data_IF_348071612199
#
_entry.id   IF_348071612199
#
_cell.length_a   1.000
_cell.length_b   1.000
_cell.length_c   1.000
_cell.angle_alpha   90.00
_cell.angle_beta   90.00
_cell.angle_gamma   90.00
#
_symmetry.space_group_name_H-M   'P 1'
#
loop_
_entity.id
_entity.type
_entity.pdbx_description
1 polymer ?
#
# COMPACT_ATOMS: atom_id res chain seq x y z
N UNK A 1 12.82 34.61 66.69
CA UNK A 1 12.34 32.73 66.54
C UNK A 1 12.00 32.54 65.08
N UNK A 2 12.79 32.09 64.42
CA UNK A 2 12.56 31.57 63.31
C UNK A 2 11.86 30.27 63.14
N UNK A 3 10.38 30.07 62.37
CA UNK A 3 9.86 28.80 61.72
C UNK A 3 10.01 28.48 60.86
N UNK A 4 10.94 27.84 59.63
CA UNK A 4 10.52 27.92 57.85
C UNK A 4 9.83 26.57 58.24
N UNK A 5 8.90 27.08 57.52
CA UNK A 5 7.82 25.80 56.70
C UNK A 5 8.96 25.31 55.42
N UNK A 6 9.52 24.46 55.45
CA UNK A 6 9.70 23.30 54.84
C UNK A 6 8.58 22.70 53.20
N UNK A 7 9.06 23.60 52.19
CA UNK A 7 8.22 22.82 51.33
C UNK A 7 8.83 21.98 50.92
N UNK A 8 7.92 20.75 51.10
CA UNK A 8 7.57 19.45 50.43
C UNK A 8 8.15 19.42 48.81
N UNK A 9 9.04 18.93 48.44
CA UNK A 9 9.54 18.75 47.20
C UNK A 9 8.65 17.54 46.49
N UNK A 10 8.07 17.90 45.37
CA UNK A 10 7.04 16.68 44.43
C UNK A 10 8.30 15.42 44.92
N UNK A 11 8.15 14.55 45.13
CA UNK A 11 9.02 13.34 44.34
C UNK A 11 8.63 13.13 43.52
N UNK A 12 9.77 13.67 42.09
CA UNK A 12 9.76 13.60 40.96
C UNK A 12 10.56 11.95 41.11
N UNK A 13 9.62 11.00 40.87
CA UNK A 13 9.76 9.75 40.37
C UNK A 13 9.97 10.03 38.67
N UNK A 14 11.09 10.51 38.70
CA UNK A 14 12.54 10.08 37.13
C UNK A 14 12.58 8.84 37.01
N UNK A 15 11.58 8.32 36.08
CA UNK A 15 11.48 6.85 35.60
C UNK A 15 13.12 7.23 34.89
N UNK A 16 13.84 6.33 35.07
CA UNK A 16 15.34 6.24 35.20
C UNK A 16 15.38 6.00 33.37
N UNK A 17 15.07 6.28 32.70
CA UNK A 17 15.08 6.10 31.27
C UNK A 17 16.62 5.86 31.28
N UNK A 18 17.02 4.65 31.60
CA UNK A 18 18.01 3.30 30.79
C UNK A 18 17.61 4.14 29.63
N UNK A 19 19.28 4.89 29.21
CA UNK A 19 19.63 5.13 27.90
C UNK A 19 20.05 4.09 26.77
N UNK A 20 18.20 3.10 26.20
CA UNK A 20 18.73 1.92 25.19
C UNK A 20 19.25 2.47 24.28
N UNK A 21 20.28 1.26 24.09
CA UNK A 21 21.26 1.24 22.91
C UNK A 21 20.93 -0.16 22.20
N UNK A 22 20.76 0.44 20.92
CA UNK A 22 20.72 -0.62 20.25
C UNK A 22 21.99 -1.69 20.39
N UNK A 23 21.49 -3.44 20.35
CA UNK A 23 22.19 -4.47 20.39
C UNK A 23 22.21 -5.36 19.29
N UNK A 24 22.76 -5.92 18.32
CA UNK A 24 22.72 -6.61 17.58
C UNK A 24 21.37 -7.87 17.72
N UNK A 25 20.70 -8.14 16.88
CA UNK A 25 19.50 -8.87 17.14
C UNK A 25 18.23 -8.51 17.84
N UNK A 26 18.66 -7.01 18.18
CA UNK A 26 17.38 -6.33 18.89
C UNK A 26 16.84 -5.33 17.62
N UNK A 27 15.51 -5.11 18.04
CA UNK A 27 14.75 -4.09 17.21
C UNK A 27 15.71 -3.15 17.14
N UNK A 28 15.58 -2.72 16.01
CA UNK A 28 15.86 -1.08 15.21
C UNK A 28 15.65 0.14 15.38
N UNK A 29 14.00 -0.01 16.27
CA UNK A 29 13.50 0.95 16.55
C UNK A 29 14.00 1.57 17.94
N UNK A 30 13.33 0.88 18.93
CA UNK A 30 13.51 0.96 20.47
C UNK A 30 14.57 -0.02 20.55
N UNK A 31 14.80 -0.46 20.91
CA UNK A 31 16.31 -1.67 20.98
C UNK A 31 15.61 -2.42 21.47
N UNK A 32 14.55 -3.32 21.51
CA UNK A 32 13.94 -4.56 22.45
C UNK A 32 14.33 -5.67 21.83
N UNK A 33 14.18 -6.31 22.67
CA UNK A 33 14.79 -7.94 22.05
C UNK A 33 13.62 -9.10 22.43
N UNK A 34 12.17 -8.80 22.61
CA UNK A 34 11.19 -9.45 22.54
C UNK A 34 10.26 -9.48 21.09
N UNK A 35 10.37 -10.52 20.73
CA UNK A 35 9.54 -11.53 19.58
C UNK A 35 10.30 -10.25 18.25
N UNK A 36 11.66 -10.44 18.04
CA UNK A 36 12.21 -9.56 17.06
C UNK A 36 12.15 -10.66 15.47
N UNK A 37 12.01 -10.29 14.74
CA UNK A 37 11.76 -10.86 13.24
C UNK A 37 12.21 -9.40 12.25
N UNK A 38 12.61 -10.84 11.58
CA UNK A 38 12.65 -9.26 10.33
C UNK A 38 11.52 -9.38 9.27
N UNK A 39 11.46 -8.30 9.74
CA UNK A 39 10.06 -6.67 9.03
C UNK A 39 11.19 -5.66 7.75
N UNK A 40 10.49 -5.93 6.53
CA UNK A 40 11.00 -5.05 5.68
C UNK A 40 12.43 -5.30 5.41
N UNK A 41 13.21 -6.12 5.36
CA UNK A 41 14.64 -6.18 5.97
C UNK A 41 15.88 -5.71 7.22
N UNK A 42 14.54 -4.71 8.23
CA UNK A 42 15.07 -4.73 9.12
C UNK A 42 14.43 -5.46 10.76
N UNK A 43 15.63 -5.26 11.69
CA UNK A 43 14.93 -6.34 12.96
C UNK A 43 13.72 -5.54 13.44
N UNK A 44 12.47 -5.62 13.64
CA UNK A 44 11.63 -4.84 14.28
C UNK A 44 10.94 -6.46 15.31
N UNK A 45 10.64 -5.42 16.62
CA UNK A 45 9.87 -6.05 17.76
C UNK A 45 8.80 -6.10 17.35
N UNK A 46 7.80 -7.40 17.80
CA UNK A 46 6.20 -7.14 17.66
C UNK A 46 5.48 -5.78 17.94
N UNK A 47 6.00 -5.32 19.08
CA UNK A 47 5.36 -4.16 19.15
C UNK A 47 5.26 -3.03 17.98
N UNK A 48 7.02 -2.70 17.79
CA UNK A 48 6.91 -1.99 16.68
C UNK A 48 6.13 -2.28 15.19
N UNK A 49 6.01 -3.46 15.06
CA UNK A 49 5.52 -3.97 13.83
C UNK A 49 3.91 -3.81 13.77
N UNK A 50 3.25 -3.91 14.50
CA UNK A 50 1.71 -3.99 15.18
C UNK A 50 1.64 -2.41 14.77
N UNK A 51 2.75 -1.49 15.30
CA UNK A 51 1.93 0.44 14.73
C UNK A 51 2.72 1.06 13.52
N UNK A 52 3.67 -0.01 13.08
CA UNK A 52 3.77 0.49 11.90
C UNK A 52 2.60 -0.70 10.81
N UNK A 53 2.08 -1.53 10.88
CA UNK A 53 1.01 -1.69 9.98
C UNK A 53 -0.31 -1.22 10.31
N UNK A 54 0.07 -0.43 11.12
CA UNK A 54 -1.98 0.51 11.40
C UNK A 54 -1.35 2.07 10.85
N UNK A 55 0.10 2.03 10.52
CA UNK A 55 0.20 3.35 9.93
C UNK A 55 0.35 2.64 8.28
N UNK A 56 0.91 1.76 8.23
CA UNK A 56 1.03 1.69 6.47
C UNK A 56 -0.81 0.90 6.11
N UNK A 57 -1.83 0.28 6.86
CA UNK A 57 -3.00 0.45 6.29
C UNK A 57 -3.78 1.59 6.50
N UNK A 58 -3.19 2.34 7.27
CA UNK A 58 -3.98 3.87 7.10
C UNK A 58 -3.83 4.67 6.12
N UNK A 59 -2.33 4.28 5.41
CA UNK A 59 -1.77 4.89 3.81
C UNK A 59 -2.44 3.96 2.88
N UNK A 60 -2.78 3.09 3.14
CA UNK A 60 -3.56 2.21 1.79
C UNK A 60 -5.18 2.78 1.56
N UNK A 61 -5.28 2.95 3.10
CA UNK A 61 -6.79 3.16 2.95
C UNK A 61 -6.97 4.77 2.26
N UNK A 62 -6.00 5.98 2.52
CA UNK A 62 -5.97 6.79 2.06
C UNK A 62 -5.83 6.78 0.77
N UNK A 63 -4.80 6.31 0.51
CA UNK A 63 -4.25 6.03 -1.72
C UNK A 63 -5.82 4.96 -2.02
N UNK A 64 -6.43 4.11 -1.99
CA UNK A 64 -7.42 3.80 -2.06
C UNK A 64 -8.40 4.64 -2.70
N UNK A 65 -9.14 5.61 -2.06
CA UNK A 65 -9.85 6.77 -2.06
C UNK A 65 -9.55 7.89 -2.55
N UNK A 66 -8.18 7.87 -2.80
CA UNK A 66 -7.48 8.99 -3.13
C UNK A 66 -7.46 10.69 -2.31
N UNK A 67 -7.49 10.09 -1.16
CA UNK A 67 -7.83 11.38 0.23
C UNK A 67 -6.60 11.60 0.43
N UNK A 68 -6.75 13.08 1.26
CA UNK A 68 -5.21 13.64 1.35
C UNK A 68 -4.22 12.69 2.48
N UNK A 69 -2.81 12.62 2.02
CA UNK A 69 -2.26 12.22 2.83
C UNK A 69 -2.01 12.19 3.98
N UNK A 70 -1.83 11.50 5.62
CA UNK A 70 -2.00 10.76 6.65
C UNK A 70 -0.81 11.91 7.49
N UNK A 71 -0.87 13.20 8.03
CA UNK A 71 -0.58 13.88 8.85
C UNK A 71 -0.46 15.46 8.83
N UNK A 72 -1.40 16.11 8.30
CA UNK A 72 -2.12 17.43 8.24
C UNK A 72 -3.00 17.70 9.21
N UNK A 73 -4.17 16.89 9.26
CA UNK A 73 -5.38 17.23 9.61
C UNK A 73 -6.13 15.91 10.57
N UNK A 74 -6.69 15.43 11.28
CA UNK A 74 -7.61 14.97 11.50
C UNK A 74 -9.22 15.30 11.34
N UNK A 75 -9.04 16.30 10.70
CA UNK A 75 -10.80 16.96 9.96
C UNK A 75 -11.27 15.66 8.86
N UNK A 76 -12.22 15.08 8.77
CA UNK A 76 -13.09 13.63 8.50
C UNK A 76 -14.14 14.34 8.38
N UNK A 77 -14.98 14.08 6.70
CA UNK A 77 -15.86 13.95 6.81
C UNK A 77 -16.84 12.66 6.60
N UNK A 78 -16.02 11.96 7.06
CA UNK A 78 -16.31 10.18 7.06
C UNK A 78 -16.00 9.77 8.55
N UNK A 79 -16.21 8.86 9.19
CA UNK A 79 -16.04 8.14 10.30
C UNK A 79 -15.12 7.64 9.87
N UNK A 80 -15.06 6.48 8.84
CA UNK A 80 -14.02 5.20 8.74
C UNK A 80 -12.65 6.03 8.28
N UNK A 81 -12.71 7.58 7.50
CA UNK A 81 -11.43 8.29 6.96
C UNK A 81 -10.77 8.38 8.66
N UNK A 82 -11.79 9.42 9.64
CA UNK A 82 -11.24 9.75 10.70
C UNK A 82 -10.71 8.85 11.85
N UNK A 83 -11.58 7.33 11.87
CA UNK A 83 -10.74 6.42 12.43
C UNK A 83 -9.66 6.07 12.04
N UNK A 84 -9.07 5.90 10.71
CA UNK A 84 -7.72 5.62 9.98
C UNK A 84 -6.73 6.71 10.38
N UNK A 85 -7.26 8.09 10.20
CA UNK A 85 -6.16 9.35 10.79
C UNK A 85 -6.31 9.39 12.35
N UNK A 86 -6.66 8.99 12.87
CA UNK A 86 -6.49 8.45 14.53
C UNK A 86 -5.88 7.31 14.68
N UNK A 87 -5.87 6.31 14.35
CA UNK A 87 -5.33 5.24 14.83
C UNK A 87 -3.85 5.57 14.31
N UNK A 88 -3.42 6.00 12.92
CA UNK A 88 -2.03 6.23 12.59
C UNK A 88 -1.58 7.34 13.50
N UNK A 89 -1.88 8.32 13.92
CA UNK A 89 -1.71 9.38 14.88
C UNK A 89 -1.36 8.66 16.14
N UNK A 90 -1.90 7.86 16.73
CA UNK A 90 -1.55 7.25 17.83
C UNK A 90 -0.61 6.35 17.60
N UNK A 91 -0.39 5.84 16.81
CA UNK A 91 0.72 4.61 16.26
C UNK A 91 2.21 5.46 16.21
N UNK A 92 1.88 6.81 14.93
CA UNK A 92 3.14 7.10 14.97
C UNK A 92 3.41 7.87 16.66
N UNK A 93 2.60 8.30 17.52
CA UNK A 93 2.85 8.82 18.73
C UNK A 93 3.49 7.72 19.63
N UNK A 94 3.37 6.18 19.83
CA UNK A 94 3.53 5.51 20.22
C UNK A 94 4.81 4.99 20.07
N UNK A 95 5.36 5.20 18.50
CA UNK A 95 6.84 4.58 17.70
C UNK A 95 7.50 6.15 18.32
N UNK A 96 7.13 7.09 18.51
CA UNK A 96 7.96 7.89 18.43
C UNK A 96 8.34 8.14 20.11
N UNK A 97 7.44 7.56 21.34
CA UNK A 97 7.83 7.57 22.63
C UNK A 97 8.57 6.36 23.11
N UNK A 98 9.05 5.36 21.98
CA UNK A 98 9.15 4.08 22.43
C UNK A 98 11.10 4.22 21.66
N UNK A 99 10.80 5.50 20.61
CA UNK A 99 12.20 5.56 19.83
C UNK A 99 13.50 5.67 20.58
N UNK A 100 14.47 4.56 19.88
CA UNK A 100 16.11 5.04 20.44
C UNK A 100 16.38 6.43 20.32
N UNK A 101 17.10 7.07 21.11
CA UNK A 101 17.98 8.47 21.56
C UNK A 101 18.82 8.40 20.51
N UNK A 102 19.73 7.62 19.59
CA UNK A 102 20.50 7.37 18.91
C UNK A 102 20.42 6.00 17.64
N UNK A 103 19.62 6.34 16.89
CA UNK A 103 19.39 5.14 15.76
C UNK A 103 20.99 4.45 15.27
N UNK A 104 21.01 2.85 15.07
CA UNK A 104 21.95 2.24 14.63
C UNK A 104 22.37 2.76 13.54
N UNK A 105 23.72 2.43 12.97
CA UNK A 105 24.00 2.72 11.55
C UNK A 105 23.49 1.53 11.13
N UNK A 106 22.88 1.73 9.76
CA UNK A 106 22.67 0.59 8.74
C UNK A 106 23.67 -0.71 8.36
N UNK A 107 24.72 -0.10 7.87
CA UNK A 107 25.87 -1.06 8.12
C UNK A 107 25.72 -2.61 8.92
N UNK A 108 26.09 -1.56 10.54
CA UNK A 108 25.75 -2.37 11.64
C UNK A 108 24.49 -3.19 11.43
N UNK A 109 23.61 -2.83 11.23
CA UNK A 109 22.42 -3.73 11.22
C UNK A 109 22.46 -4.87 10.20
N UNK A 110 22.85 -4.59 9.03
CA UNK A 110 22.97 -5.91 7.67
C UNK A 110 24.18 -6.22 8.19
N UNK A 111 25.45 -6.27 8.96
CA UNK A 111 26.18 -7.18 9.47
C UNK A 111 25.45 -7.99 10.32
N UNK A 112 25.15 -7.42 11.38
CA UNK A 112 23.83 -8.50 12.09
C UNK A 112 23.20 -9.12 11.52
N UNK A 113 22.21 -8.85 10.65
CA UNK A 113 21.76 -9.49 9.74
C UNK A 113 22.12 -10.83 8.55
N UNK A 114 23.37 -10.85 8.04
CA UNK A 114 24.00 -11.73 7.64
C UNK A 114 24.08 -13.14 8.91
N UNK A 115 23.67 -13.92 7.56
CA UNK A 115 23.73 -16.06 8.64
C UNK A 115 25.06 -15.96 9.04
N UNK A 116 25.55 -16.09 10.22
CA UNK A 116 26.98 -16.39 10.56
C UNK A 116 26.99 -18.12 10.09
N UNK A 117 27.69 -18.31 8.35
CA UNK A 117 28.13 -19.55 8.28
C UNK A 117 29.47 -19.25 9.50
N UNK A 118 29.76 -20.58 9.57
CA UNK A 118 30.83 -21.32 10.20
C UNK A 118 31.07 -19.70 11.50
N UNK A 119 30.54 -20.43 12.78
CA UNK A 119 31.24 -20.15 14.09
C UNK A 119 31.27 -21.82 14.95
N UNK A 120 31.61 -22.34 14.08
CA UNK A 120 32.12 -23.89 14.56
C UNK A 120 33.45 -24.34 13.95
N UNK A 121 34.65 -23.78 14.97
CA UNK A 121 35.38 -24.28 14.69
C UNK A 121 36.73 -23.83 15.55
N UNK A 122 36.58 -24.29 16.78
CA UNK A 122 37.78 -24.04 17.70
C UNK A 122 39.29 -24.89 16.92
N UNK A 123 40.25 -23.65 16.79
CA UNK A 123 41.71 -24.37 16.71
C UNK A 123 42.19 -24.86 15.67
N UNK A 124 42.97 -24.27 14.73
CA UNK A 124 44.42 -24.66 14.32
C UNK A 124 45.16 -23.81 13.16
N UNK A 125 46.47 -23.62 13.76
CA UNK A 125 47.18 -22.89 12.81
C UNK A 125 46.96 -23.63 11.51
N UNK A 126 47.72 -23.11 10.64
CA UNK A 126 48.10 -23.30 9.23
C UNK A 126 47.31 -22.89 8.04
N UNK A 127 47.93 -22.11 7.59
CA UNK A 127 48.10 -22.13 5.80
C UNK A 127 47.40 -22.87 5.31
N UNK A 128 46.46 -22.50 4.47
CA UNK A 128 46.65 -22.50 2.81
C UNK A 128 45.96 -21.56 1.88
N UNK A 129 46.73 -21.19 0.90
CA UNK A 129 46.11 -20.54 -0.53
C UNK A 129 44.81 -21.66 -1.43
N UNK A 130 43.94 -21.85 -2.08
CA UNK A 130 43.09 -22.29 -2.99
C UNK A 130 41.80 -21.59 -3.17
N UNK A 131 42.26 -20.68 -3.82
CA UNK A 131 41.79 -20.87 -5.42
C UNK A 131 40.69 -21.62 -5.74
N UNK A 132 39.38 -21.17 -5.87
CA UNK A 132 37.93 -21.64 -6.19
C UNK A 132 37.54 -20.72 -7.52
N UNK A 133 37.79 -21.13 -8.54
CA UNK A 133 36.85 -21.18 -9.85
C UNK A 133 35.64 -20.15 -9.44
N UNK A 134 36.06 -18.86 -10.70
CA UNK A 134 34.89 -18.06 -10.79
C UNK A 134 33.60 -19.16 -11.91
N UNK A 135 32.92 -19.15 -11.88
CA UNK A 135 31.90 -18.36 -13.25
C UNK A 135 31.19 -16.90 -13.53
N UNK A 136 31.74 -16.09 -14.48
CA UNK A 136 30.50 -14.97 -14.41
C UNK A 136 29.39 -15.36 -15.54
N UNK A 137 28.16 -15.01 -15.27
CA UNK A 137 27.80 -14.77 -16.18
C UNK A 137 26.26 -13.39 -15.58
N UNK A 138 26.91 -12.80 -16.23
CA UNK A 138 25.76 -11.59 -15.92
C UNK A 138 25.46 -11.05 -17.41
N UNK A 139 24.22 -10.76 -17.69
CA UNK A 139 23.03 -10.26 -18.36
C UNK A 139 21.89 -10.53 -17.94
N UNK A 140 20.76 -10.16 -17.47
CA UNK A 140 19.95 -8.99 -18.32
C UNK A 140 18.98 -9.64 -19.10
N UNK A 141 17.77 -9.55 -19.04
CA UNK A 141 16.89 -9.54 -20.12
C UNK A 141 15.39 -9.29 -19.46
N UNK A 142 14.79 -8.74 -19.51
CA UNK A 142 13.52 -8.02 -19.13
C UNK A 142 12.95 -9.08 -20.24
N UNK A 143 11.74 -9.96 -19.49
CA UNK A 143 10.29 -10.25 -20.19
C UNK A 143 9.11 -10.01 -20.02
N UNK A 144 8.80 -9.02 -20.76
CA UNK A 144 7.39 -8.95 -21.04
C UNK A 144 6.49 -9.89 -21.29
N UNK A 145 5.21 -10.00 -20.81
CA UNK A 145 4.01 -10.79 -21.28
C UNK A 145 3.88 -11.79 -21.65
N UNK A 146 2.74 -12.65 -21.15
CA UNK A 146 2.34 -13.75 -21.84
C UNK A 146 0.83 -13.59 -21.29
N UNK A 147 0.05 -13.39 -21.84
CA UNK A 147 -1.43 -13.71 -21.33
C UNK A 147 -1.99 -14.73 -21.95
N UNK A 148 -2.78 -15.18 -21.61
CA UNK A 148 -3.41 -16.34 -23.00
C UNK A 148 -4.22 -16.12 -23.83
N UNK A 149 -3.86 -16.60 -25.08
CA UNK A 149 -4.41 -16.85 -26.37
C UNK A 149 -5.70 -17.33 -26.31
N UNK A 150 -6.63 -16.86 -26.53
CA UNK A 150 -8.27 -17.33 -27.70
C UNK A 150 -7.71 -17.82 -28.66
N UNK A 151 -7.60 -18.65 -29.15
CA UNK A 151 -7.49 -19.09 -30.41
C UNK A 151 -9.07 -19.60 -31.14
N UNK A 152 -9.69 -18.32 -31.92
CA UNK A 152 -10.58 -18.60 -32.95
C UNK A 152 -10.62 -17.91 -33.95
N UNK A 153 -10.60 -17.84 -35.32
CA UNK A 153 -10.22 -17.51 -36.26
C UNK A 153 -10.75 -16.20 -36.54
N UNK A 154 -10.29 -15.22 -37.11
CA UNK A 154 -10.83 -14.10 -37.32
C UNK A 154 -11.15 -14.25 -39.06
N UNK A 155 -12.33 -14.78 -38.96
CA UNK A 155 -12.76 -14.22 -40.59
C UNK A 155 -12.20 -12.68 -41.27
N UNK A 156 -11.85 -13.15 -42.56
CA UNK A 156 -11.82 -11.65 -43.35
C UNK A 156 -12.73 -10.99 -42.87
N UNK A 157 -12.49 -9.63 -41.81
CA UNK A 157 -13.69 -8.17 -41.57
C UNK A 157 -13.92 -7.98 -43.31
N UNK A 158 -14.82 -8.26 -43.71
CA UNK A 158 -15.39 -7.84 -45.08
C UNK A 158 -15.32 -6.53 -44.29
N UNK A 159 -14.40 -5.08 -45.47
CA UNK A 159 -14.25 -3.69 -44.98
C UNK A 159 -15.63 -3.06 -46.17
N UNK A 160 -16.94 -3.89 -46.16
CA UNK A 160 -18.39 -3.96 -47.26
C UNK A 160 -18.89 -3.44 -46.39
N UNK A 161 -19.61 -2.80 -46.48
CA UNK A 161 -20.87 -1.98 -45.77
C UNK A 161 -21.07 -2.16 -44.26
N UNK A 162 -21.12 -0.61 -43.79
CA UNK A 162 -21.60 -0.73 -42.30
C UNK A 162 -22.84 -1.34 -41.89
N UNK A 163 -23.53 -2.39 -41.61
CA UNK A 163 -24.19 -3.17 -41.06
C UNK A 163 -25.06 -1.95 -40.04
N UNK A 164 -26.16 -1.95 -40.83
CA UNK A 164 -27.11 -0.77 -40.10
C UNK A 164 -28.19 -1.68 -39.14
N UNK A 165 -28.03 -3.23 -39.15
CA UNK A 165 -28.43 -3.99 -38.31
C UNK A 165 -28.04 -3.99 -37.04
N UNK A 166 -26.82 -4.54 -37.20
CA UNK A 166 -25.66 -4.79 -36.14
C UNK A 166 -25.42 -3.30 -35.33
N UNK A 167 -25.32 -2.53 -35.88
CA UNK A 167 -25.36 -1.14 -35.02
C UNK A 167 -26.56 -1.15 -34.37
N UNK A 168 -27.88 -1.19 -34.57
CA UNK A 168 -28.73 -1.12 -34.29
C UNK A 168 -29.20 -2.33 -32.83
N UNK A 169 -28.84 -3.32 -32.82
CA UNK A 169 -28.64 -4.35 -31.82
C UNK A 169 -27.64 -3.93 -30.91
N UNK A 170 -26.53 -3.65 -31.59
CA UNK A 170 -25.77 -2.96 -30.31
C UNK A 170 -26.39 -1.77 -29.49
N UNK A 171 -26.70 -0.61 -30.39
CA UNK A 171 -27.66 0.15 -29.34
C UNK A 171 -28.47 -0.27 -28.43
N UNK A 172 -29.03 -0.85 -29.13
CA UNK A 172 -30.36 -1.39 -27.68
C UNK A 172 -30.02 -2.25 -26.75
N UNK A 173 -28.19 -3.05 -26.77
CA UNK A 173 -27.99 -3.41 -25.98
C UNK A 173 -27.50 -2.47 -24.95
N UNK A 174 -26.25 -1.44 -25.52
CA UNK A 174 -25.95 -0.50 -24.44
C UNK A 174 -26.99 0.52 -23.93
N UNK A 175 -28.00 0.27 -24.33
CA UNK A 175 -29.81 1.23 -23.67
C UNK A 175 -29.97 0.25 -22.82
N UNK A 176 -29.97 -1.13 -22.96
CA UNK A 176 -30.44 -1.67 -21.49
C UNK A 176 -29.47 -1.57 -20.40
N UNK A 177 -28.14 -1.93 -21.35
CA UNK A 177 -26.77 -1.59 -20.14
C UNK A 177 -26.91 -0.39 -19.27
N UNK A 178 -27.30 0.53 -20.10
CA UNK A 178 -27.76 2.29 -19.05
C UNK A 178 -28.47 2.41 -18.22
N UNK A 179 -29.70 1.66 -18.17
CA UNK A 179 -31.09 1.24 -17.97
C UNK A 179 -30.44 0.67 -16.74
N UNK A 180 -29.68 -0.24 -16.98
CA UNK A 180 -29.26 -1.14 -15.56
C UNK A 180 -28.10 -0.43 -14.45
N UNK A 181 -27.50 0.49 -15.46
CA UNK A 181 -26.50 0.98 -14.53
C UNK A 181 -27.31 2.56 -13.60
N UNK A 182 -28.31 2.74 -13.70
CA UNK A 182 -29.61 3.88 -14.07
C UNK A 182 -29.69 3.36 -12.59
N UNK A 183 -30.46 2.68 -12.34
CA UNK A 183 -30.87 1.19 -11.01
C UNK A 183 -29.57 1.61 -10.41
N UNK A 184 -28.72 1.17 -10.91
CA UNK A 184 -27.72 0.82 -9.99
C UNK A 184 -27.18 1.96 -9.05
N UNK A 185 -27.50 2.99 -9.77
CA UNK A 185 -27.23 4.40 -9.23
C UNK A 185 -28.45 5.06 -8.31
N UNK A 186 -29.37 4.68 -8.52
CA UNK A 186 -30.32 4.80 -7.41
C UNK A 186 -29.92 4.14 -6.69
N UNK A 187 -29.82 2.86 -6.38
CA UNK A 187 -29.80 2.03 -5.11
C UNK A 187 -28.38 2.71 -4.59
N UNK A 188 -27.41 3.10 -4.86
CA UNK A 188 -26.27 3.47 -4.19
C UNK A 188 -26.58 5.19 -4.07
N UNK A 189 -27.17 6.11 -4.17
CA UNK A 189 -27.43 7.08 -3.91
C UNK A 189 -28.02 7.51 -2.50
N UNK A 190 -29.09 6.24 -1.95
CA UNK A 190 -29.23 6.14 -0.67
C UNK A 190 -27.90 6.03 0.33
N UNK A 191 -26.51 5.55 -0.23
CA UNK A 191 -25.45 4.82 0.65
C UNK A 191 -24.59 6.11 1.10
N UNK A 192 -24.37 6.19 2.06
CA UNK A 192 -23.52 7.55 2.44
C UNK A 192 -22.10 6.33 2.66
N UNK A 193 -21.08 6.96 2.67
CA UNK A 193 -19.81 6.50 3.07
C UNK A 193 -18.93 6.66 2.09
N UNK A 194 -17.37 6.68 1.83
CA UNK A 194 -16.59 6.62 0.89
C UNK A 194 -16.31 5.51 -0.29
N UNK A 195 -16.93 3.98 0.64
CA UNK A 195 -17.30 3.09 -0.47
C UNK A 195 -18.24 3.22 -1.11
N UNK A 196 -19.45 3.69 -1.01
CA UNK A 196 -20.37 4.42 -1.61
C UNK A 196 -20.05 5.66 -2.52
N UNK A 197 -19.56 6.36 -2.39
CA UNK A 197 -19.02 7.39 -3.14
C UNK A 197 -18.13 7.18 -4.41
N UNK A 198 -17.24 6.17 -4.02
CA UNK A 198 -16.36 6.02 -5.03
C UNK A 198 -17.12 4.83 -6.06
N UNK A 199 -18.25 3.85 -5.73
CA UNK A 199 -19.67 2.98 -6.53
C UNK A 199 -19.58 4.27 -7.25
N UNK A 200 -20.40 4.97 -6.68
CA UNK A 200 -21.23 6.35 -7.47
C UNK A 200 -20.31 6.67 -8.69
N UNK A 201 -19.35 7.36 -8.60
CA UNK A 201 -18.15 8.02 -8.84
C UNK A 201 -18.06 7.05 -10.48
N UNK A 202 -17.96 5.57 -10.60
CA UNK A 202 -17.35 4.15 -11.45
C UNK A 202 -19.22 4.34 -12.13
N UNK A 203 -20.01 4.40 -11.50
CA UNK A 203 -21.07 4.20 -12.14
C UNK A 203 -21.02 5.40 -12.97
N UNK A 204 -21.19 6.25 -12.73
CA UNK A 204 -20.96 7.67 -13.85
C UNK A 204 -19.99 7.70 -14.77
N UNK A 205 -19.00 7.37 -14.18
CA UNK A 205 -17.83 7.11 -15.49
C UNK A 205 -18.39 6.02 -16.65
N UNK A 206 -18.48 5.39 -16.39
CA UNK A 206 -19.47 3.56 -17.21
C UNK A 206 -20.89 4.15 -17.87
N UNK A 207 -21.39 5.07 -17.03
CA UNK A 207 -22.60 5.65 -18.15
C UNK A 207 -22.34 6.35 -18.92
N UNK A 208 -21.24 7.75 -18.67
CA UNK A 208 -20.45 8.67 -19.48
C UNK A 208 -20.00 7.95 -20.71
N UNK A 209 -18.88 6.83 -20.59
CA UNK A 209 -18.66 6.14 -21.90
C UNK A 209 -19.46 5.14 -22.32
N UNK A 210 -20.59 4.65 -21.80
CA UNK A 210 -22.00 4.09 -22.90
C UNK A 210 -22.26 5.38 -23.81
N UNK A 211 -22.56 6.43 -22.97
CA UNK A 211 -23.51 7.57 -23.43
C UNK A 211 -22.21 7.93 -24.90
N UNK A 212 -20.92 8.13 -24.50
CA UNK A 212 -20.15 8.37 -25.63
C UNK A 212 -20.01 7.13 -26.92
N UNK A 213 -19.92 6.30 -26.47
CA UNK A 213 -20.45 4.84 -27.51
C UNK A 213 -21.85 5.41 -28.40
N UNK A 214 -22.73 5.57 -27.83
CA UNK A 214 -24.02 5.28 -28.39
C UNK A 214 -24.09 6.73 -29.14
N UNK A 215 -23.04 7.98 -28.81
CA UNK A 215 -22.95 8.76 -29.79
C UNK A 215 -22.46 8.46 -31.17
N UNK A 216 -21.57 7.86 -30.85
CA UNK A 216 -20.72 7.17 -32.07
C UNK A 216 -21.17 6.21 -32.96
N UNK A 217 -22.16 5.54 -32.22
CA UNK A 217 -22.90 4.33 -33.32
C UNK A 217 -24.05 5.12 -33.66
N UNK A 218 -24.35 6.45 -33.22
CA UNK A 218 -25.32 6.65 -34.26
C UNK A 218 -24.81 7.63 -35.19
N UNK A 219 -23.44 8.34 -35.08
CA UNK A 219 -22.91 8.91 -36.21
C UNK A 219 -22.42 7.74 -36.76
N UNK A 220 -22.39 6.68 -36.90
CA UNK A 220 -22.23 5.54 -37.58
C UNK A 220 -23.16 5.36 -38.65
N UNK A 221 -24.30 5.17 -37.94
CA UNK A 221 -25.48 4.56 -38.57
C UNK A 221 -26.36 6.18 -39.43
N UNK A 222 -25.82 7.61 -39.37
CA UNK A 222 -26.23 8.80 -39.80
C UNK A 222 -25.24 8.36 -41.23
N UNK A 223 -23.61 8.31 -41.16
CA UNK A 223 -23.03 7.86 -42.11
C UNK A 223 -23.56 7.04 -42.85
N UNK A 224 -23.64 5.52 -42.63
CA UNK A 224 -24.40 4.66 -43.45
C UNK A 224 -25.73 4.98 -44.17
N UNK A 225 -26.23 5.55 -43.51
CA UNK A 225 -27.47 5.59 -44.04
C UNK A 225 -27.63 7.25 -45.25
N UNK A 226 -26.90 7.51 -45.37
CA UNK A 226 -26.56 9.04 -46.18
C UNK A 226 -25.63 8.74 -47.21
N UNK A 227 -24.75 7.37 -47.33
CA UNK A 227 -24.51 6.93 -48.62
C UNK A 227 -25.35 6.53 -49.37
#
# INVERSE_FOLDING_TARGET
>A
MTDAQTLEAPTENATIRTVRRWSPGACVWCGDTDSVEVFRNEPRCATCRKHEAVIDEARKFMGMYGLRPIGGTLQSDDEEEYEHRLAAREARRALNDIRLAQQPDPALVRKALRPRAAAITEGHTGSSAQTSTRPASATRSSSSSSSPKPAKSAAPVRTGAVDVEEIQTRALALLDQLSAIDAQLALVAEQNGLAARARRSDLEKQKATILRTLAALEKARLSASGS
#
